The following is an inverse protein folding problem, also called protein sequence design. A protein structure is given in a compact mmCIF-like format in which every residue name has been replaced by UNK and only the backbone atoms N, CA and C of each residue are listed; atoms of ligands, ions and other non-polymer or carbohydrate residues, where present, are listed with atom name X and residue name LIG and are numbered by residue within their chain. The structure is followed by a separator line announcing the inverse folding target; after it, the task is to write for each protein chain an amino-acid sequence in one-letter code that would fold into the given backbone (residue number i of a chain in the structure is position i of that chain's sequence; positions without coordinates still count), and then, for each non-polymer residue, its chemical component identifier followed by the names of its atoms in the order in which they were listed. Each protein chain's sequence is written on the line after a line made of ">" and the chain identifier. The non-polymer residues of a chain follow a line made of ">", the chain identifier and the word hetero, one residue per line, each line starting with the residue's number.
data_IF_889515745205
#
_entry.id   IF_889515745205
#
_cell.length_a   1.000
_cell.length_b   1.000
_cell.length_c   1.000
_cell.angle_alpha   90.00
_cell.angle_beta   90.00
_cell.angle_gamma   90.00
#
_symmetry.space_group_name_H-M   'P 1'
#
loop_
_entity.id
_entity.type
_entity.pdbx_description
1 polymer ?
#
# COMPACT_ATOMS: atom_id res chain seq x y z
N UNK A 1 -0.17 14.23 -1.37
CA UNK A 1 0.06 14.88 -2.58
C UNK A 1 -0.21 14.41 -4.13
N UNK A 2 -0.43 15.18 -4.95
CA UNK A 2 -0.79 15.28 -6.37
C UNK A 2 -2.51 14.64 -6.48
N UNK A 3 -3.27 13.95 -5.44
CA UNK A 3 -4.78 13.56 -5.96
C UNK A 3 -5.62 13.98 -4.56
N UNK A 4 -5.37 14.80 -3.72
CA UNK A 4 -6.28 15.72 -2.88
C UNK A 4 -7.46 15.92 -3.74
N UNK A 5 -8.51 15.11 -3.42
CA UNK A 5 -9.85 15.09 -4.21
C UNK A 5 -10.69 14.61 -5.18
N UNK A 6 -9.34 13.77 -5.99
CA UNK A 6 -9.37 12.61 -6.83
C UNK A 6 -9.92 11.34 -6.43
N UNK A 7 -11.34 10.88 -6.99
CA UNK A 7 -11.03 9.54 -6.36
C UNK A 7 -11.13 8.71 -7.38
N UNK A 8 -10.50 7.41 -6.93
CA UNK A 8 -10.43 6.22 -8.25
C UNK A 8 -11.15 5.20 -8.08
N UNK A 9 -10.73 3.91 -8.90
CA UNK A 9 -11.52 2.81 -8.56
C UNK A 9 -10.91 2.45 -7.42
N UNK A 10 -9.42 1.98 -7.69
CA UNK A 10 -8.57 1.46 -6.90
C UNK A 10 -8.45 1.96 -5.66
N UNK A 11 -9.33 3.32 -4.72
CA UNK A 11 -9.04 3.80 -3.74
C UNK A 11 -10.32 3.24 -3.19
N UNK A 12 -12.01 2.81 -4.31
CA UNK A 12 -12.52 2.03 -3.67
C UNK A 12 -12.63 1.11 -3.08
N UNK A 13 -11.01 -0.05 -3.96
CA UNK A 13 -10.85 -1.21 -3.64
C UNK A 13 -10.12 -1.41 -2.59
N UNK A 14 -9.47 -0.38 -2.59
CA UNK A 14 -8.52 -0.12 -1.21
C UNK A 14 -9.19 0.12 0.21
N UNK A 15 -10.17 1.01 0.19
CA UNK A 15 -11.05 1.24 0.75
C UNK A 15 -11.60 0.13 2.15
N UNK A 16 -12.47 -1.10 0.83
CA UNK A 16 -12.96 -1.80 0.87
C UNK A 16 -12.35 -2.89 2.22
N UNK A 17 -10.90 -3.13 1.34
CA UNK A 17 -9.93 -3.69 2.69
C UNK A 17 -9.46 -3.25 3.65
N UNK A 18 -9.45 -1.89 3.52
CA UNK A 18 -9.50 -1.00 4.68
C UNK A 18 -10.85 -1.34 6.09
N UNK A 19 -11.55 -1.04 5.22
CA UNK A 19 -13.14 -1.34 6.60
C UNK A 19 -13.36 -2.66 6.79
N UNK A 20 -13.03 -3.36 6.13
CA UNK A 20 -12.92 -4.60 6.60
C UNK A 20 -11.58 -5.16 7.23
N UNK A 21 -10.40 -4.66 7.74
CA UNK A 21 -9.57 -4.62 8.60
C UNK A 21 -9.80 -4.15 10.40
N UNK A 22 -11.16 -2.96 10.01
CA UNK A 22 -11.27 -2.81 11.37
C UNK A 22 -12.32 -3.52 11.96
N UNK A 23 -13.13 -4.24 10.62
CA UNK A 23 -14.33 -5.18 10.87
C UNK A 23 -13.38 -6.39 11.52
N UNK A 24 -12.80 -6.99 10.82
CA UNK A 24 -12.14 -8.47 11.80
C UNK A 24 -11.44 -8.07 12.55
N UNK A 25 -10.59 -7.26 12.99
CA UNK A 25 -10.30 -6.75 14.31
C UNK A 25 -10.89 -6.14 15.40
N UNK A 26 -12.09 -5.62 15.49
CA UNK A 26 -12.84 -5.01 15.87
C UNK A 26 -13.09 -5.30 17.52
N UNK A 27 -12.91 -6.45 17.55
CA UNK A 27 -12.42 -7.08 19.45
C UNK A 27 -11.75 -6.77 19.70
N UNK A 28 -10.18 -5.88 18.96
CA UNK A 28 -9.32 -5.85 19.79
C UNK A 28 -9.41 -4.47 20.15
N UNK A 29 -8.29 -4.02 20.93
CA UNK A 29 -8.32 -2.57 21.54
C UNK A 29 -8.05 -1.73 20.22
N UNK A 30 -8.55 -0.03 20.76
CA UNK A 30 -8.62 0.55 19.85
C UNK A 30 -7.17 1.44 18.58
N UNK A 31 -6.21 0.51 19.64
CA UNK A 31 -4.83 1.02 18.19
C UNK A 31 -4.54 -0.13 17.80
N UNK A 32 -5.08 -1.15 17.92
CA UNK A 32 -4.61 -1.76 16.81
C UNK A 32 -6.27 -2.61 15.71
N UNK A 33 -6.70 -1.90 15.97
CA UNK A 33 -8.10 -2.20 15.19
C UNK A 33 -8.11 -0.49 14.37
N UNK A 34 -7.38 0.48 15.11
CA UNK A 34 -7.08 1.64 14.17
C UNK A 34 -5.82 1.49 13.03
N UNK A 35 -5.38 0.71 13.67
CA UNK A 35 -3.91 -0.36 12.81
C UNK A 35 -4.88 -0.81 11.47
N UNK A 36 -5.10 -1.65 11.90
CA UNK A 36 -5.92 -3.11 11.56
C UNK A 36 -6.38 -2.37 9.70
N UNK A 37 -7.19 -1.24 9.44
CA UNK A 37 -7.58 -0.92 8.28
C UNK A 37 -6.23 -1.19 7.27
N UNK A 38 -5.47 -0.23 7.96
CA UNK A 38 -4.14 -0.08 6.91
C UNK A 38 -3.45 -1.13 6.67
N UNK A 39 -3.24 -2.10 7.94
CA UNK A 39 -2.38 -3.57 7.54
C UNK A 39 -3.14 -4.15 6.90
N UNK A 40 -4.46 -4.55 6.41
CA UNK A 40 -5.46 -5.48 5.78
C UNK A 40 -5.22 -4.92 4.34
N UNK A 41 -5.15 -3.39 3.97
CA UNK A 41 -5.11 -2.82 2.70
C UNK A 41 -3.55 -2.91 2.06
N UNK A 42 -2.38 -3.12 2.82
CA UNK A 42 -1.28 -3.63 2.14
C UNK A 42 -0.79 -5.22 2.20
N UNK A 43 -1.73 -5.99 3.04
CA UNK A 43 -1.22 -7.40 3.30
C UNK A 43 -2.12 -7.80 2.20
N UNK A 44 -2.94 -7.61 1.96
CA UNK A 44 -3.86 -8.30 1.09
C UNK A 44 -2.60 -8.36 -0.72
N UNK A 45 -2.60 -7.20 -1.07
CA UNK A 45 -1.91 -7.51 -2.57
C UNK A 45 -0.32 -7.79 -1.95
N UNK A 46 0.17 -7.56 -1.02
CA UNK A 46 1.50 -8.04 -1.01
C UNK A 46 1.25 -9.85 -1.20
N UNK A 47 0.19 -10.30 -0.24
CA UNK A 47 0.13 -12.11 -0.09
C UNK A 47 -0.10 -12.58 -1.76
N UNK A 48 -1.05 -11.29 -2.06
CA UNK A 48 -1.45 -12.09 -3.91
C UNK A 48 -0.04 -12.08 -4.73
N UNK A 49 0.61 -11.14 -4.71
CA UNK A 49 1.97 -10.81 -5.04
C UNK A 49 2.76 -12.00 -4.61
N UNK A 50 3.55 -12.62 -3.75
CA UNK A 50 3.81 -13.63 -3.08
C UNK A 50 2.82 -14.79 -3.43
N UNK A 51 2.21 -15.09 -3.78
CA UNK A 51 1.44 -16.30 -3.88
C UNK A 51 1.40 -16.33 -5.56
N UNK A 52 1.24 -15.44 -6.50
CA UNK A 52 1.30 -15.51 -7.63
C UNK A 52 2.99 -15.86 -7.83
N UNK A 53 3.69 -15.29 -7.68
CA UNK A 53 5.40 -15.11 -7.64
C UNK A 53 5.63 -16.71 -7.56
N UNK A 54 5.22 -17.16 -6.42
CA UNK A 54 5.17 -18.59 -5.97
C UNK A 54 5.00 -19.93 -7.18
N UNK A 55 3.87 -19.07 -8.23
CA UNK A 55 3.42 -19.97 -9.06
C UNK A 55 3.87 -20.00 -10.41
N UNK A 56 4.54 -19.20 -10.11
CA UNK A 56 5.08 -18.05 -11.52
C UNK A 56 4.55 -17.45 -12.58
N UNK A 57 3.18 -16.97 -11.97
CA UNK A 57 2.31 -16.22 -13.12
C UNK A 57 3.01 -14.72 -12.60
N UNK A 58 3.82 -14.16 -13.64
CA UNK A 58 4.73 -13.37 -13.68
C UNK A 58 3.89 -11.90 -13.77
N UNK A 59 2.87 -11.74 -15.10
CA UNK A 59 1.63 -10.57 -14.91
C UNK A 59 1.06 -10.65 -13.91
N UNK A 60 0.62 -11.74 -13.23
CA UNK A 60 0.16 -11.16 -11.85
C UNK A 60 0.58 -10.92 -10.74
N UNK A 61 2.01 -11.37 -10.92
CA UNK A 61 2.39 -11.52 -9.78
C UNK A 61 2.74 -9.51 -9.69
N UNK A 62 3.19 -8.76 -11.28
CA UNK A 62 4.17 -7.50 -11.35
C UNK A 62 2.16 -6.60 -11.23
N UNK A 63 1.32 -7.02 -11.17
CA UNK A 63 0.05 -6.31 -11.27
C UNK A 63 -0.17 -6.21 -9.68
N UNK A 64 0.13 -7.17 -9.01
CA UNK A 64 -0.51 -7.27 -7.13
C UNK A 64 0.62 -6.70 -6.69
N UNK A 65 1.98 -6.34 -7.32
CA UNK A 65 3.34 -5.44 -6.59
C UNK A 65 2.76 -4.19 -7.46
N UNK A 66 2.29 -3.41 -8.49
CA UNK A 66 2.18 -2.76 -8.99
C UNK A 66 0.62 -1.61 -7.67
N UNK A 67 -0.19 -3.02 -7.13
CA UNK A 67 -0.98 -2.57 -6.67
C UNK A 67 -0.41 -2.20 -4.87
N UNK A 68 -0.04 -2.79 -4.58
CA UNK A 68 0.77 -2.93 -3.38
C UNK A 68 1.12 -1.11 -3.34
N UNK A 69 2.02 -0.76 -4.59
CA UNK A 69 2.15 0.25 -4.58
C UNK A 69 1.53 1.65 -4.52
N UNK A 70 0.23 1.37 -4.86
CA UNK A 70 -0.99 2.08 -5.49
C UNK A 70 -1.54 2.36 -3.61
N UNK A 71 -1.78 1.06 -3.24
CA UNK A 71 -2.34 1.45 -1.42
C UNK A 71 -1.60 2.14 -1.09
N UNK A 72 -0.11 1.92 -1.05
CA UNK A 72 0.66 2.24 -0.10
C UNK A 72 0.92 3.78 -0.70
N UNK A 73 0.64 4.58 -1.79
CA UNK A 73 0.72 5.26 -1.89
C UNK A 73 -0.87 6.02 -1.32
N UNK A 74 -1.84 5.57 -1.80
CA UNK A 74 -2.99 5.67 -0.66
C UNK A 74 -2.84 6.46 0.74
N UNK A 75 -1.93 5.47 1.51
CA UNK A 75 -1.67 5.00 2.83
C UNK A 75 -1.01 6.70 3.12
N UNK A 76 0.29 6.80 2.15
CA UNK A 76 0.71 8.31 2.19
C UNK A 76 -0.11 9.46 2.41
N UNK A 77 -1.16 9.14 1.03
CA UNK A 77 -1.63 10.80 1.54
C UNK A 77 -2.70 10.76 2.83
N UNK A 78 -3.16 9.59 2.90
CA UNK A 78 -4.29 9.68 4.46
C UNK A 78 -3.37 9.89 5.71
N UNK A 79 -2.21 9.52 5.80
CA UNK A 79 -0.95 9.84 6.59
C UNK A 79 -0.96 11.25 6.55
N UNK A 80 -0.43 11.71 5.64
CA UNK A 80 0.09 13.28 5.14
C UNK A 80 -1.29 14.11 5.67
N UNK A 81 -2.54 13.33 5.58
CA UNK A 81 -3.54 14.19 6.13
C UNK A 81 -4.16 14.33 7.31
N UNK A 82 -3.60 12.86 8.45
CA UNK A 82 -4.04 13.11 9.45
C UNK A 82 -4.26 14.06 10.71
N UNK A 83 -3.60 15.61 10.09
CA UNK A 83 -4.05 16.71 11.08
C UNK A 83 -5.06 17.70 10.14
N UNK A 84 -5.01 17.76 8.99
CA UNK A 84 -5.20 18.50 7.55
C UNK A 84 -6.71 18.02 7.70
N UNK A 85 -7.23 16.63 7.96
CA UNK A 85 -8.67 15.73 7.96
C UNK A 85 -9.58 16.31 6.76
N UNK A 86 -8.84 16.64 5.33
CA UNK A 86 -9.45 17.24 4.28
C UNK A 86 -9.91 15.80 3.57
N UNK A 87 -9.57 14.16 3.73
CA UNK A 87 -10.28 13.23 2.97
C UNK A 87 -11.43 13.01 3.65
N UNK A 88 -12.58 12.75 3.33
CA UNK A 88 -13.65 12.69 3.52
C UNK A 88 -13.55 11.13 4.16
N UNK A 89 -14.03 10.84 5.32
CA UNK A 89 -14.14 9.87 6.37
C UNK A 89 -15.13 8.74 5.63
N UNK A 90 -14.94 7.51 5.67
CA UNK A 90 -16.69 7.39 5.53
C UNK A 90 -16.60 6.51 6.79
N UNK A 91 -17.90 6.31 7.19
CA UNK A 91 -18.19 5.70 8.54
C UNK A 91 -17.96 6.98 9.68
N UNK A 92 -17.76 7.99 9.20
CA UNK A 92 -18.11 9.57 10.22
C UNK A 92 -17.61 9.02 11.51
N UNK A 93 -16.37 8.21 11.71
CA UNK A 93 -15.84 8.33 13.00
C UNK A 93 -14.48 8.80 13.06
N UNK A 94 -13.42 8.81 14.16
CA UNK A 94 -12.11 9.33 14.15
C UNK A 94 -11.04 8.85 13.28
N UNK A 95 -10.27 9.67 12.97
CA UNK A 95 -9.47 9.28 11.61
C UNK A 95 -8.28 8.38 12.59
N UNK A 96 -8.33 7.11 11.84
CA UNK A 96 -7.04 6.37 12.30
C UNK A 96 -5.81 6.83 12.65
N UNK A 97 -4.83 7.71 11.34
CA UNK A 97 -3.80 8.15 11.63
C UNK A 97 -3.52 9.22 12.49
N UNK A 98 -4.84 9.92 12.36
CA UNK A 98 -4.92 10.91 13.55
C UNK A 98 -4.82 10.66 14.85
N UNK A 99 -5.71 9.30 15.26
CA UNK A 99 -5.28 8.86 16.51
C UNK A 99 -4.06 8.04 16.66
N UNK A 100 -3.55 7.35 16.09
CA UNK A 100 -2.70 6.34 15.85
C UNK A 100 -1.06 7.85 16.03
N UNK A 101 -1.07 8.43 15.38
CA UNK A 101 0.41 9.51 15.33
C UNK A 101 -0.09 10.58 16.52
N UNK A 102 -1.68 10.68 17.29
CA UNK A 102 -1.74 11.44 18.48
C UNK A 102 -1.16 10.23 19.60
N UNK A 103 -1.56 8.91 19.88
CA UNK A 103 -1.22 8.61 20.88
C UNK A 103 0.29 8.29 20.66
N UNK A 104 0.98 8.28 19.88
CA UNK A 104 2.47 7.92 19.70
C UNK A 104 3.51 9.33 19.69
N UNK A 105 2.72 10.60 19.80
CA UNK A 105 3.03 11.91 20.46
C UNK A 105 4.01 12.21 18.88
N UNK A 106 3.85 11.49 17.82
CA UNK A 106 4.25 12.03 16.17
C UNK A 106 3.41 12.66 15.32
N UNK A 107 2.00 13.15 15.75
CA UNK A 107 0.82 13.81 15.23
C UNK A 107 1.56 15.19 14.11
N UNK A 108 2.79 15.51 14.83
CA UNK A 108 3.30 17.59 14.03
C UNK A 108 3.81 16.41 12.62
N UNK A 109 4.53 14.95 12.66
CA UNK A 109 5.70 14.60 11.56
C UNK A 109 4.19 14.21 10.26
N UNK A 110 2.93 13.92 10.54
CA UNK A 110 2.44 13.12 9.78
C UNK A 110 2.69 13.13 8.06
N UNK A 111 2.61 14.91 7.79
CA UNK A 111 3.09 14.99 6.28
C UNK A 111 4.57 14.56 5.95
N UNK A 112 5.82 14.43 6.77
CA UNK A 112 7.05 14.15 6.91
C UNK A 112 6.89 12.59 6.56
N UNK A 113 5.87 11.62 7.42
CA UNK A 113 6.01 10.19 7.73
C UNK A 113 5.16 9.98 5.88
N UNK A 114 4.19 10.18 5.28
CA UNK A 114 3.23 10.46 4.19
C UNK A 114 4.53 11.06 3.13
N UNK A 115 5.31 11.94 3.49
CA UNK A 115 6.13 11.52 2.01
C UNK A 115 7.39 10.77 2.28
N UNK A 116 7.74 10.15 2.98
CA UNK A 116 8.26 8.92 2.97
C UNK A 116 8.18 7.81 2.61
N UNK A 117 6.16 7.52 2.95
CA UNK A 117 5.72 6.66 2.51
C UNK A 117 5.42 6.87 0.88
N UNK A 118 5.08 7.87 0.51
CA UNK A 118 5.24 8.42 -0.96
C UNK A 118 6.48 7.87 -1.76
N UNK A 119 7.83 8.00 -1.37
CA UNK A 119 8.97 7.36 -1.89
C UNK A 119 8.85 6.44 -1.71
N UNK A 120 8.66 5.54 -0.60
CA UNK A 120 8.65 4.00 -0.53
C UNK A 120 7.51 3.46 -1.68
N UNK A 121 6.42 4.07 -1.84
CA UNK A 121 5.49 3.11 -3.49
C UNK A 121 6.04 3.86 -4.54
N UNK A 122 6.52 5.00 -4.73
CA UNK A 122 7.17 5.45 -6.07
C UNK A 122 8.73 4.10 -6.19
N UNK A 123 9.13 4.05 -5.03
CA UNK A 123 10.12 2.78 -5.53
C UNK A 123 9.41 1.23 -5.96
N UNK A 124 8.76 1.04 -5.20
CA UNK A 124 7.61 -0.19 -5.51
C UNK A 124 7.24 -0.08 -6.82
N UNK A 125 6.41 1.39 -7.35
CA UNK A 125 6.56 1.09 -8.86
C UNK A 125 7.82 1.20 -10.09
N UNK A 126 8.62 1.54 -9.35
CA UNK A 126 10.04 1.75 -10.26
C UNK A 126 10.19 -0.12 -10.18
N UNK A 127 10.08 -0.24 -9.03
CA UNK A 127 10.88 -1.77 -9.17
C UNK A 127 9.62 -2.95 -10.05
N UNK A 128 8.77 -2.62 -9.85
CA UNK A 128 7.50 -3.72 -10.85
C UNK A 128 7.49 -3.20 -11.94
N UNK A 129 7.73 -2.08 -12.36
CA UNK A 129 7.84 -1.51 -13.94
C UNK A 129 9.33 -2.60 -14.33
N UNK A 130 10.48 -2.44 -13.45
CA UNK A 130 11.59 -2.65 -14.01
C UNK A 130 11.63 -4.26 -13.81
N UNK A 131 10.84 -4.85 -13.15
CA UNK A 131 10.86 -6.93 -13.06
C UNK A 131 10.79 -7.35 -14.22
N UNK A 132 10.02 -7.24 -15.24
CA UNK A 132 9.77 -7.82 -16.23
C UNK A 132 11.73 -8.07 -17.34
N UNK A 133 11.75 -6.92 -17.33
CA UNK A 133 13.02 -6.57 -17.99
C UNK A 133 14.68 -7.31 -17.44
N UNK A 134 14.57 -7.36 -16.24
CA UNK A 134 15.32 -8.30 -15.30
C UNK A 134 15.09 -10.00 -15.11
N UNK A 135 13.39 -9.95 -15.20
CA UNK A 135 13.37 -11.44 -15.63
C UNK A 135 13.62 -11.92 -16.78
N UNK A 136 13.66 -11.05 -17.80
CA UNK A 136 13.97 -11.53 -19.13
C UNK A 136 15.70 -11.30 -19.55
N UNK A 137 16.44 -10.52 -18.73
CA UNK A 137 17.74 -10.42 -18.95
C UNK A 137 18.32 -11.88 -18.34
N UNK A 138 17.65 -11.87 -17.10
CA UNK A 138 18.40 -13.14 -16.86
C UNK A 138 17.69 -14.36 -17.67
N UNK A 139 17.08 -14.41 -18.07
CA UNK A 139 16.86 -15.49 -19.01
C UNK A 139 17.52 -15.68 -19.96
N UNK A 140 17.87 -14.28 -20.79
CA UNK A 140 18.65 -14.80 -21.76
C UNK A 140 20.23 -15.36 -21.36
N UNK A 141 21.08 -14.88 -20.38
CA UNK A 141 22.40 -15.04 -19.53
C UNK A 141 22.16 -16.51 -19.33
N UNK A 142 21.41 -17.28 -19.18
CA UNK A 142 21.05 -18.91 -18.60
C UNK A 142 21.23 -19.29 -20.29
N UNK A 143 20.24 -18.93 -21.52
CA UNK A 143 20.69 -19.51 -22.46
C UNK A 143 22.10 -19.46 -23.17
N UNK A 144 22.63 -18.34 -23.26
CA UNK A 144 23.65 -18.36 -23.56
C UNK A 144 25.12 -18.99 -23.41
N UNK A 145 25.24 -19.49 -21.73
CA UNK A 145 26.21 -20.10 -21.32
C UNK A 145 25.85 -21.35 -21.99
N UNK A 146 25.07 -22.23 -22.42
CA UNK A 146 24.51 -23.37 -23.24
C UNK A 146 24.89 -23.46 -24.19
N UNK A 147 25.04 -22.36 -25.27
CA UNK A 147 26.01 -22.74 -26.54
C UNK A 147 26.78 -22.35 -26.90
N UNK A 148 27.66 -21.90 -26.27
CA UNK A 148 29.64 -21.66 -26.37
C UNK A 148 30.44 -23.30 -25.08
#
# INVERSE_FOLDING_TARGET
>A
FSQRGKWTFFDGVNLIFHEAGHLILGFMPEFIVALAGTLLQLVIPGLLAFYFHRHEKRFATQFCVMWLGQSLLNVSNYVADARARVLPLVGGGEHDWTYLLGKIGLLQRDVSIGKVLNVVALLIFALATAWPWICQWRANRRNAHWIG
#
